data_IF_813521713476
#
_entry.id   IF_813521713476
#
_cell.length_a   1.000
_cell.length_b   1.000
_cell.length_c   1.000
_cell.angle_alpha   90.00
_cell.angle_beta   90.00
_cell.angle_gamma   90.00
#
_symmetry.space_group_name_H-M   'P 1'
#
loop_
_entity.id
_entity.type
_entity.pdbx_description
1 polymer ?
#
# COMPACT_ATOMS: atom_id res chain seq x y z
N UNK A 1 8.12 13.24 6.70
CA UNK A 1 7.93 12.96 7.76
C UNK A 1 7.57 11.24 7.48
N UNK A 2 7.63 10.63 8.51
CA UNK A 2 7.30 9.10 8.62
C UNK A 2 6.62 8.61 9.27
N UNK A 3 5.12 8.30 9.39
CA UNK A 3 4.19 7.56 10.27
C UNK A 3 4.03 5.99 10.26
N UNK A 4 3.78 5.10 11.47
CA UNK A 4 3.94 4.05 11.24
C UNK A 4 2.55 3.54 12.19
N UNK A 5 1.41 3.35 11.80
CA UNK A 5 0.26 3.19 12.41
C UNK A 5 0.62 1.36 12.87
N UNK A 6 0.91 1.07 13.77
CA UNK A 6 1.13 -0.96 13.98
C UNK A 6 -0.18 -1.00 15.36
N UNK A 7 -0.56 -2.13 15.59
CA UNK A 7 -1.22 -2.85 16.69
C UNK A 7 -1.17 -4.25 16.81
N UNK A 8 -0.99 -5.38 17.63
CA UNK A 8 -0.89 -6.57 18.02
C UNK A 8 -2.17 -6.90 17.49
N UNK A 9 -3.20 -6.52 17.54
CA UNK A 9 -4.77 -6.70 17.87
C UNK A 9 -5.44 -6.59 16.24
N UNK A 10 -5.72 -7.19 15.50
CA UNK A 10 -7.32 -7.25 14.31
C UNK A 10 -8.22 -6.04 14.82
N UNK A 11 -8.73 -5.88 14.04
CA UNK A 11 -10.15 -4.98 14.33
C UNK A 11 -10.01 -3.33 14.94
N UNK A 12 -9.21 -3.46 15.59
CA UNK A 12 -9.05 -2.05 16.43
C UNK A 12 -9.03 -0.64 15.63
N UNK A 13 -9.27 -0.45 14.24
CA UNK A 13 -9.06 0.61 13.43
C UNK A 13 -7.79 1.29 12.73
N UNK A 14 -7.11 0.28 12.84
CA UNK A 14 -5.59 0.87 12.32
C UNK A 14 -5.64 1.05 10.89
N UNK A 15 -6.29 0.59 10.20
CA UNK A 15 -6.68 0.82 8.74
C UNK A 15 -7.60 2.21 8.10
N UNK A 16 -8.25 2.26 9.37
CA UNK A 16 -9.46 3.23 9.27
C UNK A 16 -8.65 4.93 9.52
N UNK A 17 -7.47 4.49 10.43
CA UNK A 17 -7.19 6.07 11.12
C UNK A 17 -6.28 6.50 10.41
N UNK A 18 -5.57 5.30 9.73
CA UNK A 18 -4.58 5.71 8.33
C UNK A 18 -4.91 6.15 7.80
N UNK A 19 -6.07 5.68 7.14
CA UNK A 19 -6.86 6.46 5.96
C UNK A 19 -7.20 8.11 6.55
N UNK A 20 -7.67 8.39 7.29
CA UNK A 20 -7.94 9.50 7.98
C UNK A 20 -7.05 10.45 8.28
N UNK A 21 -5.86 9.94 8.95
CA UNK A 21 -4.79 10.68 8.93
C UNK A 21 -3.84 10.95 7.60
N UNK A 22 -4.43 10.01 6.40
CA UNK A 22 -3.43 10.52 5.53
C UNK A 22 -4.39 11.49 4.61
N UNK A 23 -5.86 11.51 4.75
CA UNK A 23 -6.72 12.70 4.27
C UNK A 23 -6.50 13.90 4.84
N UNK A 24 -6.49 14.06 6.15
CA UNK A 24 -5.67 15.00 7.24
C UNK A 24 -5.21 15.47 6.65
N UNK A 25 -3.64 14.97 6.70
CA UNK A 25 -2.50 15.68 5.92
C UNK A 25 -2.61 16.14 4.84
N UNK A 26 -3.11 15.63 3.74
CA UNK A 26 -3.70 15.69 1.97
C UNK A 26 -4.31 17.28 2.48
N UNK A 27 -5.06 17.25 2.76
CA UNK A 27 -5.78 18.55 3.12
C UNK A 27 -5.15 19.70 3.73
N UNK A 28 -4.51 19.37 4.17
CA UNK A 28 -3.17 20.61 5.09
C UNK A 28 -2.32 20.78 4.16
N UNK A 29 -2.24 20.77 3.28
CA UNK A 29 -0.93 20.40 2.06
C UNK A 29 0.38 20.00 1.88
N UNK A 30 0.04 18.61 2.75
CA UNK A 30 0.83 17.73 2.36
C UNK A 30 0.72 16.52 1.76
N UNK A 31 1.54 16.56 0.63
CA UNK A 31 2.02 15.60 -0.40
C UNK A 31 2.04 13.85 0.74
N UNK A 32 1.29 13.65 0.70
CA UNK A 32 0.62 12.87 1.66
C UNK A 32 0.61 10.66 0.59
N UNK A 33 1.47 9.62 1.15
CA UNK A 33 1.60 8.40 0.09
C UNK A 33 1.08 7.82 1.78
N UNK A 34 0.01 7.07 1.39
CA UNK A 34 -0.70 5.79 2.42
C UNK A 34 0.34 4.39 1.61
N UNK A 35 0.71 4.03 2.29
CA UNK A 35 1.52 2.57 2.11
C UNK A 35 0.33 1.17 2.87
N UNK A 36 -0.21 0.49 2.13
CA UNK A 36 -0.86 -0.54 2.72
C UNK A 36 0.13 -1.80 2.55
N UNK A 37 0.13 -2.01 4.07
CA UNK A 37 0.85 -3.36 4.53
C UNK A 37 -0.06 -4.11 5.24
N UNK A 38 -0.90 -4.45 5.05
CA UNK A 38 -2.10 -5.39 5.30
C UNK A 38 -1.93 -6.25 4.54
N UNK A 39 -1.33 -7.47 4.76
CA UNK A 39 -1.91 -8.95 3.39
C UNK A 39 -3.22 -8.87 3.18
N UNK A 40 -4.47 -8.44 3.89
CA UNK A 40 -5.68 -8.80 3.35
C UNK A 40 -5.90 -7.06 2.57
N UNK A 41 -5.33 -6.42 2.55
CA UNK A 41 -4.98 -5.01 1.59
C UNK A 41 -6.60 -4.44 1.98
N UNK A 42 -7.20 -4.05 3.61
CA UNK A 42 -8.20 -3.21 3.79
C UNK A 42 -8.11 -2.34 3.37
N UNK A 43 -7.57 -1.19 3.06
CA UNK A 43 -7.56 0.05 2.62
C UNK A 43 -7.62 0.16 1.08
N UNK A 44 -6.92 -0.79 0.57
CA UNK A 44 -6.62 -0.65 -0.58
C UNK A 44 -7.57 -1.40 -1.68
N UNK A 45 -8.67 -2.43 -0.34
CA UNK A 45 -9.74 -2.68 -1.12
C UNK A 45 -11.03 -1.61 -1.36
N UNK A 46 -11.05 -1.15 -0.37
CA UNK A 46 -11.47 0.48 0.19
C UNK A 46 -11.25 1.34 -1.12
N UNK A 47 -10.76 1.40 -1.27
CA UNK A 47 -9.64 2.33 -2.45
C UNK A 47 -9.86 1.83 -3.80
N UNK A 48 -11.00 0.75 -4.24
CA UNK A 48 -10.96 -0.03 -5.08
C UNK A 48 -9.74 -0.27 -6.13
N UNK A 49 -8.64 -0.88 -5.12
CA UNK A 49 -7.36 -0.97 -5.82
C UNK A 49 -7.42 -2.32 -5.94
N UNK A 50 -7.86 -3.52 -7.10
CA UNK A 50 -8.12 -4.77 -7.19
C UNK A 50 -7.02 -5.84 -7.70
N UNK A 51 -5.67 -4.77 -8.22
CA UNK A 51 -5.02 -5.81 -8.24
C UNK A 51 -3.78 -6.39 -7.35
N UNK A 52 -2.89 -7.38 -7.41
CA UNK A 52 -2.05 -8.53 -6.24
C UNK A 52 -0.99 -7.58 -5.77
N UNK A 53 -1.31 -5.80 -5.78
CA UNK A 53 -0.41 -5.12 -5.19
C UNK A 53 1.58 -5.52 -5.62
N UNK A 54 2.03 -4.60 -5.09
CA UNK A 54 3.19 -4.23 -5.56
C UNK A 54 4.79 -4.92 -5.70
N UNK A 55 4.31 -5.89 -4.63
CA UNK A 55 5.47 -7.13 -4.72
C UNK A 55 5.16 -8.25 -6.43
N UNK A 56 4.04 -8.58 -5.82
CA UNK A 56 3.51 -9.46 -6.83
C UNK A 56 3.28 -9.04 -7.93
N UNK A 57 3.09 -7.89 -8.38
CA UNK A 57 3.05 -7.38 -9.77
C UNK A 57 4.82 -7.42 -10.19
N UNK A 58 5.95 -7.02 -9.23
CA UNK A 58 7.05 -7.19 -9.61
C UNK A 58 7.65 -8.69 -9.81
N UNK A 59 6.90 -9.32 -9.33
CA UNK A 59 7.53 -11.03 -9.48
C UNK A 59 7.18 -11.51 -10.57
N UNK A 60 5.46 -11.29 -11.29
CA UNK A 60 4.88 -10.96 -12.28
C UNK A 60 5.55 -10.54 -13.19
N UNK A 61 6.13 -9.24 -13.34
CA UNK A 61 6.64 -8.57 -14.36
C UNK A 61 5.56 -7.94 -15.13
N UNK A 62 4.28 -7.34 -14.25
CA UNK A 62 3.09 -6.43 -14.17
C UNK A 62 3.19 -5.16 -14.08
N UNK A 63 3.40 -4.46 -15.67
CA UNK A 63 3.88 -3.01 -15.68
C UNK A 63 2.89 -2.05 -14.96
N UNK A 64 1.61 -2.33 -15.59
CA UNK A 64 0.54 -1.90 -15.54
C UNK A 64 0.17 -0.99 -13.08
N UNK A 65 0.58 -0.22 -13.21
CA UNK A 65 0.89 0.65 -12.02
C UNK A 65 -0.68 0.89 -11.46
N UNK A 66 -2.26 0.76 -12.37
CA UNK A 66 -3.29 0.83 -11.46
C UNK A 66 -3.52 -0.51 -10.47
N UNK A 67 -2.77 -1.33 -11.06
CA UNK A 67 -3.40 -2.65 -10.28
C UNK A 67 -2.30 -2.24 -8.64
N UNK A 68 -1.60 -1.40 -8.44
CA UNK A 68 -1.11 -1.44 -7.14
C UNK A 68 -0.87 -0.01 -6.45
N UNK A 69 -1.02 1.08 -6.80
CA UNK A 69 -0.98 2.76 -7.17
C UNK A 69 -2.37 2.93 -7.30
N UNK A 70 -2.82 4.03 -6.36
CA UNK A 70 -3.84 4.90 -7.04
C UNK A 70 -3.94 6.23 -6.28
N UNK A 71 -4.61 7.01 -6.92
CA UNK A 71 -5.13 8.13 -6.82
C UNK A 71 -5.86 8.39 -5.67
N UNK A 72 -6.48 8.89 -4.46
CA UNK A 72 -7.40 8.98 -3.73
C UNK A 72 -8.10 10.67 -3.64
N UNK A 73 -9.13 10.99 -4.91
CA UNK A 73 -9.97 12.57 -5.08
C UNK A 73 -10.45 12.75 -3.77
N UNK A 74 -10.45 13.87 -2.72
CA UNK A 74 -10.81 14.66 -1.90
C UNK A 74 -11.51 15.60 -2.36
N UNK A 75 -12.77 16.06 -1.86
CA UNK A 75 -14.16 16.68 -2.21
C UNK A 75 -13.23 18.31 -2.41
N UNK A 76 -12.53 18.25 -0.98
CA UNK A 76 -12.18 19.67 -0.16
C UNK A 76 -10.91 20.26 -1.17
N UNK A 77 -10.07 19.30 -1.86
CA UNK A 77 -8.93 19.41 -2.63
C UNK A 77 -7.94 18.84 -1.28
N UNK A 78 -6.41 18.60 -1.58
CA UNK A 78 -5.79 17.95 -1.16
C UNK A 78 -5.79 16.21 -1.43
N UNK A 79 -5.23 15.94 -2.45
CA UNK A 79 -5.38 14.52 -2.77
C UNK A 79 -4.20 14.04 -2.59
N UNK A 80 -4.78 12.46 -2.60
CA UNK A 80 -3.31 11.89 -1.74
C UNK A 80 -3.05 10.07 -2.17
N UNK A 81 -2.38 9.93 -2.33
CA UNK A 81 -2.68 8.27 -2.60
C UNK A 81 -2.18 7.33 -2.29
N UNK A 82 -2.41 6.03 -2.37
CA UNK A 82 -2.66 4.88 -1.79
C UNK A 82 -1.22 3.69 -2.80
N UNK A 83 -0.40 2.87 -1.99
CA UNK A 83 0.09 2.02 -2.47
C UNK A 83 -0.58 0.61 -1.56
N UNK A 84 -0.53 -0.52 -2.73
CA UNK A 84 -0.95 -1.59 -2.32
C UNK A 84 0.34 -2.47 -1.90
N UNK A 85 1.28 -2.54 -1.32
CA UNK A 85 2.69 -3.17 -1.10
C UNK A 85 2.47 -4.63 -1.41
N UNK A 86 1.72 -5.08 -0.09
CA UNK A 86 1.53 -6.75 -0.39
C UNK A 86 0.60 -7.21 -1.01
N UNK A 87 0.99 -8.61 -1.45
CA UNK A 87 -0.60 -9.01 -2.14
C UNK A 87 -1.15 -10.19 -1.46
N UNK A 88 -2.01 -10.72 -2.17
CA UNK A 88 -3.39 -11.30 -1.17
C UNK A 88 -3.30 -12.16 0.04
N UNK A 89 -2.98 -12.12 0.71
CA UNK A 89 -2.52 -13.55 1.83
C UNK A 89 -1.54 -14.06 2.18
N UNK A 90 -1.78 -15.36 1.48
CA UNK A 90 -0.54 -16.00 1.28
C UNK A 90 0.35 -16.10 0.57
N UNK A 91 0.07 -15.34 -0.56
CA UNK A 91 0.90 -15.38 -1.55
C UNK A 91 2.28 -14.19 -1.47
N UNK A 92 1.97 -13.25 -0.18
CA UNK A 92 2.74 -12.39 0.17
C UNK A 92 4.44 -13.45 0.97
N UNK A 93 4.02 -14.33 1.03
CA UNK A 93 5.04 -15.19 1.81
C UNK A 93 5.88 -15.86 0.59
N UNK A 94 5.09 -16.39 -0.87
CA UNK A 94 6.00 -16.67 -1.62
C UNK A 94 6.50 -15.33 -2.46
N UNK A 95 5.61 -14.61 -2.94
CA UNK A 95 6.61 -13.61 -3.74
C UNK A 95 7.77 -12.72 -3.13
N UNK A 96 7.45 -12.66 -1.42
CA UNK A 96 9.06 -11.97 -0.56
C UNK A 96 9.75 -13.21 -0.66
N UNK A 97 10.08 -14.10 -0.41
CA UNK A 97 11.02 -15.29 -0.93
C UNK A 97 11.81 -15.39 -2.46
N UNK A 98 10.56 -15.12 -3.28
CA UNK A 98 11.23 -15.17 -4.48
C UNK A 98 12.41 -13.48 -5.26
N UNK A 99 11.82 -12.66 -4.33
CA UNK A 99 12.34 -11.13 -4.29
C UNK A 99 13.56 -11.29 -3.50
N UNK A 100 14.05 -11.72 -2.26
CA UNK A 100 14.89 -11.75 -1.57
C UNK A 100 16.06 -12.68 -2.02
N UNK A 101 15.61 -13.50 -3.05
CA UNK A 101 16.38 -14.62 -3.43
C UNK A 101 17.10 -14.15 -4.95
N UNK A 102 16.19 -12.86 -5.76
CA UNK A 102 16.81 -12.15 -6.61
C UNK A 102 17.68 -11.22 -6.37
N UNK A 103 19.18 -11.57 -6.79
CA UNK A 103 20.29 -10.43 -6.31
C UNK A 103 19.82 -8.87 -6.82
N UNK A 104 19.52 -9.22 -7.63
CA UNK A 104 19.27 -7.77 -8.77
C UNK A 104 18.29 -7.06 -7.94
N UNK A 105 17.09 -7.58 -7.50
CA UNK A 105 16.13 -7.01 -6.44
C UNK A 105 16.19 -6.82 -5.25
N UNK A 106 17.29 -7.37 -4.60
CA UNK A 106 17.83 -7.47 -3.03
C UNK A 106 18.58 -6.52 -2.90
N UNK A 107 19.74 -6.98 -3.78
CA UNK A 107 21.33 -5.57 -3.75
C UNK A 107 20.67 -4.54 -4.13
N UNK A 108 21.00 -3.65 -3.11
CA UNK A 108 21.09 -2.04 -3.48
C UNK A 108 22.24 -1.87 -3.71
N UNK A 109 22.25 -1.56 -5.22
CA UNK A 109 23.53 -1.03 -6.12
C UNK A 109 23.94 0.19 -5.18
#
# INVERSE_FOLDING_TARGET
MRLSVLSTKGGVGKSTIALLLSKYFSQNGVKTLLIDRDPLGWVSNLAKIKGKGLLASIVDKEEDKQTYFKEVKTKDGGDFYILKLYGDGARFYVDLDIIRRDEKLYKKN
#
